data_IF_750296740252
#
_entry.id   IF_750296740252
#
_cell.length_a   1.000
_cell.length_b   1.000
_cell.length_c   1.000
_cell.angle_alpha   90.00
_cell.angle_beta   90.00
_cell.angle_gamma   90.00
#
_symmetry.space_group_name_H-M   'P 1'
#
loop_
_entity.id
_entity.type
_entity.pdbx_description
1 polymer ?
#
# COMPACT_ATOMS: atom_id res chain seq x y z
N UNK A 1 -23.92 3.76 -19.76
CA UNK A 1 -23.46 2.76 -20.06
C UNK A 1 -21.94 2.59 -20.60
N UNK A 2 -21.83 3.46 -21.50
CA UNK A 2 -20.39 3.36 -22.47
C UNK A 2 -19.39 3.60 -21.12
N UNK A 3 -19.48 4.91 -19.69
CA UNK A 3 -18.98 5.35 -18.93
C UNK A 3 -19.00 3.77 -17.79
N UNK A 4 -19.92 3.28 -17.24
CA UNK A 4 -19.34 2.04 -16.95
C UNK A 4 -18.62 0.85 -17.25
N UNK A 5 -18.41 0.80 -18.61
CA UNK A 5 -17.43 -0.82 -19.09
C UNK A 5 -16.16 0.29 -19.05
N UNK A 6 -15.79 1.39 -19.03
CA UNK A 6 -14.41 1.71 -19.02
C UNK A 6 -13.91 1.55 -17.40
N UNK A 7 -14.92 2.15 -16.52
CA UNK A 7 -14.77 1.92 -14.93
C UNK A 7 -14.62 0.24 -14.85
N UNK A 8 -15.54 -0.59 -14.94
CA UNK A 8 -15.13 -2.22 -15.23
C UNK A 8 -13.93 -2.41 -15.44
N UNK A 9 -13.61 -2.16 -17.07
CA UNK A 9 -12.20 -2.21 -17.32
C UNK A 9 -11.15 -1.56 -16.63
N UNK A 10 -11.14 -0.38 -16.47
CA UNK A 10 -10.17 -0.13 -15.34
C UNK A 10 -9.90 -0.70 -13.78
N UNK A 11 -10.77 -0.94 -13.47
CA UNK A 11 -11.40 -1.89 -12.55
C UNK A 11 -9.91 -2.99 -12.21
N UNK A 12 -11.09 -4.01 -13.23
CA UNK A 12 -10.20 -5.07 -14.27
C UNK A 12 -8.79 -5.10 -13.78
N UNK A 13 -7.97 -3.77 -15.01
CA UNK A 13 -6.78 -3.36 -15.20
C UNK A 13 -5.66 -3.77 -14.10
N UNK A 14 -6.22 -2.93 -13.46
CA UNK A 14 -5.76 -2.30 -11.93
C UNK A 14 -5.35 -3.34 -10.88
N UNK A 15 -6.59 -4.23 -10.91
CA UNK A 15 -6.68 -5.95 -10.00
C UNK A 15 -5.66 -6.16 -10.42
N UNK A 16 -5.39 -6.94 -11.61
CA UNK A 16 -4.49 -7.82 -12.56
C UNK A 16 -3.13 -7.31 -12.31
N UNK A 17 -3.15 -5.96 -12.43
CA UNK A 17 -1.52 -4.83 -12.40
C UNK A 17 -1.30 -5.36 -10.89
N UNK A 18 -1.95 -5.11 -10.12
CA UNK A 18 -1.64 -4.88 -8.60
C UNK A 18 -1.74 -6.18 -7.96
N UNK A 19 -2.28 -7.03 -8.37
CA UNK A 19 -2.49 -8.45 -7.80
C UNK A 19 -0.66 -9.37 -8.44
N UNK A 20 -0.09 -9.33 -9.49
CA UNK A 20 1.26 -9.13 -9.56
C UNK A 20 2.24 -8.88 -9.28
N UNK A 21 2.23 -7.80 -8.75
CA UNK A 21 3.06 -6.95 -8.19
C UNK A 21 3.27 -7.83 -6.77
N UNK A 22 2.88 -8.51 -5.87
CA UNK A 22 3.59 -8.93 -4.85
C UNK A 22 4.57 -9.67 -5.44
N UNK A 23 3.82 -10.82 -6.42
CA UNK A 23 4.68 -11.79 -7.17
C UNK A 23 5.92 -11.50 -7.48
N UNK A 24 5.64 -10.15 -8.35
CA UNK A 24 6.92 -9.62 -8.65
C UNK A 24 8.23 -8.94 -7.69
N UNK A 25 7.62 -8.67 -6.60
CA UNK A 25 7.90 -8.13 -5.82
C UNK A 25 8.82 -9.05 -4.89
N UNK A 26 8.23 -9.80 -4.93
CA UNK A 26 8.87 -11.47 -4.84
C UNK A 26 10.56 -11.86 -4.63
N UNK A 27 9.84 -11.65 -6.30
CA UNK A 27 11.12 -12.00 -7.10
C UNK A 27 11.82 -11.35 -7.17
N UNK A 28 12.08 -10.09 -7.60
CA UNK A 28 12.59 -9.26 -7.27
C UNK A 28 13.81 -9.03 -6.28
N UNK A 29 13.29 -9.15 -5.17
CA UNK A 29 14.10 -9.09 -3.77
C UNK A 29 14.52 -10.54 -3.33
N UNK A 30 14.68 -11.53 -4.05
CA UNK A 30 15.44 -12.97 -4.25
C UNK A 30 16.63 -12.89 -5.05
N UNK A 31 16.51 -11.19 -6.14
CA UNK A 31 17.77 -10.91 -6.81
C UNK A 31 18.61 -10.12 -6.76
N UNK A 32 18.53 -8.92 -5.81
CA UNK A 32 18.72 -7.44 -5.67
C UNK A 32 18.03 -7.18 -3.88
N UNK A 33 18.84 -6.23 -3.67
CA UNK A 33 18.88 -5.76 -1.98
C UNK A 33 17.10 -5.15 -2.37
N UNK A 34 16.55 -5.07 -1.25
CA UNK A 34 15.34 -4.70 -1.46
C UNK A 34 15.06 -3.15 -1.21
N UNK A 35 15.77 -2.64 -0.72
CA UNK A 35 15.58 -1.37 -0.67
C UNK A 35 16.34 -0.50 -2.10
N UNK A 36 17.08 -1.16 -2.80
CA UNK A 36 17.43 -0.84 -4.45
C UNK A 36 16.27 -0.98 -5.15
N UNK A 37 16.07 -2.45 -5.43
CA UNK A 37 14.59 -2.54 -5.97
C UNK A 37 13.35 -1.74 -6.11
N UNK A 38 13.21 -1.64 -4.73
CA UNK A 38 12.70 -0.15 -4.52
C UNK A 38 12.32 1.09 -4.69
N UNK A 39 14.05 1.61 -4.76
CA UNK A 39 14.07 2.96 -5.03
C UNK A 39 14.21 2.95 -6.97
N UNK A 40 14.56 1.99 -7.60
CA UNK A 40 14.59 1.68 -8.97
C UNK A 40 13.10 2.00 -9.58
N UNK A 41 12.18 1.33 -8.80
CA UNK A 41 10.84 1.03 -9.24
C UNK A 41 9.90 2.64 -8.43
N UNK A 42 10.22 2.67 -8.14
CA UNK A 42 9.47 4.26 -7.45
C UNK A 42 10.13 5.48 -8.37
N UNK A 43 11.92 5.05 -8.76
CA UNK A 43 12.32 6.22 -9.70
C UNK A 43 11.84 6.21 -10.82
N UNK A 44 11.72 4.87 -11.48
CA UNK A 44 11.31 5.51 -13.04
C UNK A 44 9.73 5.40 -13.20
N UNK A 45 8.58 4.58 -11.83
CA UNK A 45 7.73 5.06 -11.78
C UNK A 45 7.15 6.60 -12.25
N UNK A 46 8.14 7.27 -11.15
CA UNK A 46 8.07 8.50 -10.63
C UNK A 46 8.58 9.37 -12.10
N UNK A 47 9.42 9.52 -12.43
CA UNK A 47 10.14 9.84 -13.53
C UNK A 47 8.84 10.01 -14.73
N UNK A 48 8.59 8.66 -15.17
CA UNK A 48 7.70 8.74 -15.91
C UNK A 48 6.56 9.39 -15.58
N UNK A 49 5.98 9.52 -14.63
CA UNK A 49 4.57 10.06 -14.34
C UNK A 49 4.71 11.59 -14.44
N UNK A 50 6.14 12.61 -13.55
CA UNK A 50 6.25 13.47 -14.21
C UNK A 50 7.00 13.62 -15.48
N UNK A 51 7.56 13.04 -16.37
CA UNK A 51 7.41 13.36 -17.54
C UNK A 51 6.43 13.64 -18.67
N UNK A 52 5.07 12.59 -18.23
CA UNK A 52 3.73 12.53 -18.65
C UNK A 52 3.24 14.31 -18.70
N UNK A 53 3.21 14.16 -17.13
CA UNK A 53 2.33 15.96 -16.90
C UNK A 53 3.33 17.02 -17.33
N UNK A 54 4.27 16.75 -17.26
CA UNK A 54 5.25 18.12 -17.91
C UNK A 54 4.66 17.66 -19.68
N UNK A 55 4.89 16.90 -20.53
CA UNK A 55 4.86 17.18 -21.79
C UNK A 55 3.06 17.75 -21.90
N UNK A 56 1.94 17.58 -21.03
CA UNK A 56 0.74 18.01 -20.88
C UNK A 56 0.74 19.49 -20.51
N UNK A 57 2.08 20.15 -19.97
CA UNK A 57 1.95 21.15 -20.00
C UNK A 57 1.75 21.68 -18.51
N UNK A 58 1.34 20.78 -17.43
CA UNK A 58 1.32 20.89 -16.42
C UNK A 58 2.21 21.82 -15.63
N UNK A 59 2.05 22.72 -14.46
CA UNK A 59 3.07 23.04 -14.10
C UNK A 59 3.89 22.48 -13.03
N UNK A 60 5.50 22.50 -12.29
CA UNK A 60 5.51 21.88 -11.69
C UNK A 60 5.33 22.59 -10.02
N UNK A 61 5.41 21.63 -8.94
CA UNK A 61 4.58 22.08 -7.55
C UNK A 61 5.76 23.48 -6.68
N UNK A 62 4.75 23.99 -6.51
CA UNK A 62 5.77 25.29 -5.51
C UNK A 62 6.56 24.62 -4.37
N UNK A 63 7.29 25.89 -4.25
CA UNK A 63 8.53 25.04 -2.63
C UNK A 63 7.19 24.34 -1.97
N UNK A 64 6.44 25.24 -1.50
CA UNK A 64 5.86 24.64 -0.17
C UNK A 64 5.25 23.41 0.02
N UNK A 65 4.24 23.01 -1.91
CA UNK A 65 4.30 21.94 -2.21
C UNK A 65 4.77 20.99 -2.41
N UNK A 66 6.12 21.01 -2.54
CA UNK A 66 7.38 20.15 -2.97
C UNK A 66 7.53 19.91 -1.75
N UNK A 67 7.90 20.17 -0.42
CA UNK A 67 8.48 20.09 0.94
C UNK A 67 7.21 19.11 1.63
N UNK A 68 5.91 19.58 1.04
CA UNK A 68 5.11 18.50 2.16
C UNK A 68 4.77 17.39 0.51
N UNK A 69 5.11 17.52 -0.08
CA UNK A 69 5.11 15.74 -1.18
C UNK A 69 6.33 15.23 -1.08
N UNK A 70 7.59 15.81 -0.44
CA UNK A 70 8.53 15.27 0.39
C UNK A 70 8.49 14.48 1.32
N UNK A 71 7.86 15.42 2.33
CA UNK A 71 7.18 14.80 3.66
C UNK A 71 6.20 13.15 3.61
N UNK A 72 5.82 13.49 2.91
CA UNK A 72 4.35 12.25 2.29
C UNK A 72 5.22 11.06 1.59
N UNK A 73 6.49 11.32 0.66
CA UNK A 73 6.67 10.70 -0.08
C UNK A 73 7.75 9.69 0.99
N UNK A 74 8.59 10.68 1.79
CA UNK A 74 9.38 9.93 2.79
C UNK A 74 8.42 8.39 3.96
N UNK A 75 6.84 9.18 4.08
CA UNK A 75 6.04 8.58 5.08
C UNK A 75 5.42 7.72 3.95
N UNK A 76 4.98 7.57 3.15
CA UNK A 76 4.51 6.44 2.72
C UNK A 76 5.09 5.48 1.25
N UNK A 77 6.66 6.22 0.56
CA UNK A 77 7.28 5.20 -0.20
C UNK A 77 8.45 5.08 0.56
N UNK A 78 9.33 5.55 1.23
CA UNK A 78 10.33 4.99 2.14
C UNK A 78 10.24 4.11 3.04
N UNK A 79 9.31 4.43 4.70
CA UNK A 79 8.78 3.73 5.64
C UNK A 79 7.65 2.76 5.08
N UNK A 80 7.02 3.35 4.24
CA UNK A 80 5.76 2.24 4.34
C UNK A 80 6.31 1.12 2.73
N UNK A 81 6.57 1.26 1.74
CA UNK A 81 6.66 0.84 1.01
C UNK A 81 8.13 0.03 0.89
N UNK A 82 9.53 0.95 1.25
CA UNK A 82 10.51 -0.01 1.83
C UNK A 82 10.36 -0.66 2.41
N UNK A 83 10.06 -0.20 3.83
CA UNK A 83 9.46 -1.42 4.52
C UNK A 83 9.33 -2.92 4.53
N UNK A 84 7.99 -2.24 3.66
CA UNK A 84 7.16 -3.75 3.10
C UNK A 84 7.97 -4.43 2.30
N UNK A 85 8.69 -4.10 0.92
CA UNK A 85 9.59 -4.43 0.40
C UNK A 85 10.89 -5.44 1.30
N UNK A 86 11.05 -4.59 2.02
CA UNK A 86 12.20 -5.37 3.03
C UNK A 86 11.62 -6.52 3.99
N UNK A 87 10.62 -7.00 4.55
CA UNK A 87 9.68 -7.61 4.88
C UNK A 87 9.05 -8.64 3.73
N UNK A 88 9.04 -8.60 2.69
CA UNK A 88 9.07 -9.58 1.80
C UNK A 88 10.10 -10.70 1.26
N UNK A 89 10.73 -10.47 1.96
CA UNK A 89 12.26 -10.89 1.56
C UNK A 89 12.06 -12.29 2.75
N UNK A 90 11.71 -12.16 3.70
CA UNK A 90 11.20 -13.00 4.50
C UNK A 90 9.93 -13.98 4.83
N UNK A 91 8.63 -13.48 3.98
CA UNK A 91 7.76 -13.72 3.62
C UNK A 91 7.00 -14.43 2.63
N UNK A 92 5.82 -15.16 2.86
CA UNK A 92 5.66 -15.22 0.99
C UNK A 92 4.89 -14.26 0.61
N UNK A 93 5.08 -14.11 -0.57
CA UNK A 93 4.03 -12.89 -1.29
C UNK A 93 2.21 -12.69 -1.38
N UNK A 94 1.59 -14.24 -1.23
CA UNK A 94 0.41 -14.55 -0.52
C UNK A 94 0.35 -13.76 1.15
N UNK A 95 1.07 -13.84 1.80
CA UNK A 95 1.11 -13.49 3.40
C UNK A 95 1.45 -11.85 3.19
N UNK A 96 1.95 -11.47 2.70
CA UNK A 96 2.31 -9.96 2.29
C UNK A 96 1.14 -9.35 2.09
N UNK A 97 0.42 -9.79 0.82
CA UNK A 97 -1.02 -9.14 0.18
C UNK A 97 -1.85 -9.23 0.77
N UNK A 98 -2.00 -10.35 1.81
CA UNK A 98 -3.13 -10.58 2.71
C UNK A 98 -3.19 -9.52 4.26
N UNK A 99 -1.51 -9.23 4.14
CA UNK A 99 -1.33 -8.05 5.05
C UNK A 99 -1.82 -6.95 4.55
N UNK A 100 -1.82 -6.58 3.34
CA UNK A 100 -1.84 -5.50 2.81
C UNK A 100 -3.14 -4.91 2.24
N UNK A 101 -3.88 -6.60 2.22
CA UNK A 101 -5.57 -6.23 2.53
C UNK A 101 -6.01 -6.11 3.77
N UNK A 102 -5.50 -5.72 4.78
CA UNK A 102 -6.12 -5.27 5.91
C UNK A 102 -6.01 -3.54 5.60
N UNK A 103 -5.26 -3.00 4.65
CA UNK A 103 -5.30 -1.34 4.72
C UNK A 103 -6.44 -0.82 4.99
N UNK A 104 -8.03 -1.11 4.83
CA UNK A 104 -9.51 -0.74 4.37
C UNK A 104 -9.30 -0.89 6.16
N UNK A 105 -9.40 -1.55 6.52
CA UNK A 105 -9.49 -2.25 7.92
C UNK A 105 -8.81 -0.99 8.88
N UNK A 106 -7.39 -0.79 8.92
CA UNK A 106 -6.38 -0.40 9.33
C UNK A 106 -7.32 1.00 9.46
N UNK A 107 -7.61 1.67 8.26
CA UNK A 107 -8.13 3.32 8.14
C UNK A 107 -8.76 3.14 8.71
N UNK A 108 -10.00 2.70 8.44
CA UNK A 108 -11.42 2.74 9.14
C UNK A 108 -11.23 2.74 10.85
N UNK A 109 -10.29 1.95 11.67
CA UNK A 109 -9.92 1.80 12.95
C UNK A 109 -9.17 3.49 13.26
N UNK A 110 -8.66 3.57 12.90
CA UNK A 110 -7.65 4.97 13.06
C UNK A 110 -8.87 6.16 12.60
N UNK A 111 -9.79 6.44 10.90
CA UNK A 111 -10.54 7.12 11.64
C UNK A 111 -11.78 7.02 12.53
N UNK A 112 -12.00 6.26 13.05
CA UNK A 112 -12.98 6.07 14.52
C UNK A 112 -12.69 6.76 16.12
N UNK A 113 -11.19 5.63 15.88
CA UNK A 113 -10.87 5.92 16.97
C UNK A 113 -9.49 7.01 17.55
N UNK A 114 -8.99 7.74 16.62
CA UNK A 114 -8.20 8.92 16.23
C UNK A 114 -8.80 10.08 16.16
N UNK A 115 -9.59 9.99 15.13
CA UNK A 115 -10.08 11.31 14.45
C UNK A 115 -11.68 11.35 14.96
N UNK A 116 -11.81 10.42 15.47
CA UNK A 116 -13.47 10.06 15.76
C UNK A 116 -14.84 10.77 14.24
N UNK A 117 -14.02 10.40 13.50
CA UNK A 117 -15.11 10.77 12.08
C UNK A 117 -15.88 10.14 12.01
N UNK A 118 -15.29 8.75 12.19
CA UNK A 118 -16.76 7.75 11.24
C UNK A 118 -17.29 7.00 12.35
N UNK A 119 -18.59 6.52 11.84
CA UNK A 119 -19.42 5.59 13.20
C UNK A 119 -19.45 4.43 12.40
N UNK A 120 -19.31 3.49 13.33
CA UNK A 120 -19.00 2.12 12.60
C UNK A 120 -20.48 1.50 12.74
N UNK A 121 -21.08 1.08 11.48
CA UNK A 121 -22.22 0.27 11.81
C UNK A 121 -22.02 -1.14 11.78
N UNK A 122 -23.04 -1.47 12.10
CA UNK A 122 -23.01 -2.79 12.56
C UNK A 122 -22.61 -3.99 11.24
N UNK A 123 -23.34 -3.85 9.80
CA UNK A 123 -22.87 -4.35 8.79
C UNK A 123 -21.58 -4.41 9.04
N UNK A 124 -20.39 -3.04 8.86
CA UNK A 124 -19.18 -2.84 8.94
C UNK A 124 -18.44 -3.71 9.85
N UNK A 125 -18.72 -3.78 11.45
CA UNK A 125 -18.27 -4.90 11.65
C UNK A 125 -18.24 -6.42 11.59
N UNK A 126 -19.46 -7.05 11.10
CA UNK A 126 -19.49 -8.17 10.64
C UNK A 126 -18.70 -8.35 9.11
N UNK A 127 -18.64 -7.56 8.19
CA UNK A 127 -17.33 -7.35 7.27
C UNK A 127 -16.39 -7.50 7.85
N UNK A 128 -15.73 -6.70 9.04
CA UNK A 128 -14.77 -6.81 9.74
C UNK A 128 -14.23 -7.96 9.78
N UNK A 129 -14.93 -8.42 10.59
CA UNK A 129 -14.64 -10.24 11.48
C UNK A 129 -14.22 -11.20 10.26
N UNK A 130 -15.61 -11.19 9.84
CA UNK A 130 -15.29 -11.74 8.28
C UNK A 130 -14.12 -11.30 7.31
N UNK A 131 -13.79 -10.91 7.50
CA UNK A 131 -11.97 -10.64 6.40
C UNK A 131 -11.21 -11.09 7.57
N UNK A 132 -11.13 -10.74 8.74
CA UNK A 132 -10.72 -11.14 9.99
C UNK A 132 -10.17 -12.47 9.82
N UNK A 133 -11.18 -13.48 9.95
CA UNK A 133 -11.29 -14.69 10.10
C UNK A 133 -10.74 -15.53 8.85
N UNK A 134 -11.54 -14.66 7.81
CA UNK A 134 -10.54 -15.10 6.21
C UNK A 134 -9.38 -15.15 6.72
N UNK A 135 -8.71 -14.23 6.90
CA UNK A 135 -7.10 -14.40 7.30
C UNK A 135 -6.52 -14.68 8.01
N UNK A 136 -6.92 -14.82 9.13
CA UNK A 136 -6.96 -15.92 10.33
C UNK A 136 -6.91 -17.34 10.07
N UNK A 137 -7.65 -17.97 9.12
CA UNK A 137 -7.84 -19.08 8.06
C UNK A 137 -6.35 -19.81 7.42
N UNK A 138 -5.87 -18.23 6.64
CA UNK A 138 -4.83 -18.89 6.01
C UNK A 138 -3.79 -18.68 6.52
N UNK A 139 -3.53 -17.56 7.77
CA UNK A 139 -2.24 -17.66 8.97
C UNK A 139 -2.01 -18.75 9.27
N UNK A 140 -3.14 -19.75 9.47
CA UNK A 140 -3.18 -20.86 10.36
C UNK A 140 -2.48 -22.02 9.96
N UNK A 141 -2.88 -21.67 7.93
CA UNK A 141 -2.75 -22.86 7.33
C UNK A 141 -1.16 -22.34 7.05
N UNK A 142 -0.25 -21.50 6.78
CA UNK A 142 1.22 -20.88 6.56
C UNK A 142 1.49 -21.03 7.99
N UNK A 143 0.91 -20.75 9.01
CA UNK A 143 1.93 -21.30 10.16
C UNK A 143 2.17 -23.12 10.80
N UNK A 144 1.65 -23.59 9.89
CA UNK A 144 1.85 -25.15 9.48
C UNK A 144 3.35 -25.43 8.68
N UNK A 145 3.47 -24.50 8.28
CA UNK A 145 4.62 -24.91 7.22
C UNK A 145 5.95 -24.24 8.54
N UNK A 146 7.18 -24.75 7.48
CA UNK A 146 8.56 -24.51 7.95
C UNK A 146 8.92 -23.36 7.99
N UNK A 147 9.46 -22.16 8.85
CA UNK A 147 9.34 -21.15 8.05
C UNK A 147 11.16 -20.73 8.77
N UNK A 148 11.67 -19.71 8.00
CA UNK A 148 13.03 -19.80 7.92
C UNK A 148 13.35 -18.92 9.67
N UNK A 149 14.13 -18.43 10.24
CA UNK A 149 14.25 -18.07 11.33
C UNK A 149 13.39 -16.49 11.33
N UNK A 150 13.84 -15.57 10.29
CA UNK A 150 13.84 -14.17 10.14
C UNK A 150 11.86 -14.14 9.71
N UNK A 151 10.88 -15.13 9.72
CA UNK A 151 9.51 -15.11 9.12
C UNK A 151 9.09 -13.67 10.13
N UNK A 152 9.03 -14.15 11.81
CA UNK A 152 8.11 -12.97 12.58
C UNK A 152 8.51 -11.75 12.10
N UNK A 153 9.65 -11.33 11.47
CA UNK A 153 10.74 -9.90 11.14
C UNK A 153 9.72 -9.44 10.31
N UNK A 154 9.43 -10.55 9.03
CA UNK A 154 8.81 -10.06 7.81
C UNK A 154 6.89 -9.71 7.83
N UNK A 155 6.58 -10.90 8.85
CA UNK A 155 5.42 -10.56 9.03
C UNK A 155 5.39 -8.89 9.95
N UNK A 156 6.21 -8.53 10.75
CA UNK A 156 6.01 -7.59 11.98
C UNK A 156 6.08 -6.32 11.01
N UNK A 157 6.82 -6.15 9.73
CA UNK A 157 7.35 -5.21 9.17
C UNK A 157 6.55 -5.23 8.25
N UNK A 158 5.50 -5.84 7.26
CA UNK A 158 4.68 -6.02 6.55
C UNK A 158 3.14 -5.32 7.35
N UNK A 159 3.08 -5.37 8.68
CA UNK A 159 2.10 -4.42 9.38
C UNK A 159 2.62 -3.19 9.74
N UNK A 160 3.82 -2.74 10.27
CA UNK A 160 4.48 -1.52 10.50
C UNK A 160 3.92 -0.76 8.73
N UNK A 161 4.54 -1.50 7.53
CA UNK A 161 4.22 -1.01 6.36
C UNK A 161 2.47 -0.69 6.02
N UNK A 162 1.91 -1.65 6.16
CA UNK A 162 0.60 -1.57 6.35
C UNK A 162 -0.50 0.01 7.23
N UNK A 163 0.11 0.30 8.46
CA UNK A 163 -0.21 1.03 9.17
C UNK A 163 0.48 2.42 9.16
N UNK A 164 1.60 2.57 8.55
CA UNK A 164 2.17 3.81 8.16
C UNK A 164 1.57 4.53 6.63
N UNK A 165 1.10 2.65 5.55
CA UNK A 165 0.37 3.58 4.79
C UNK A 165 -1.03 3.82 5.08
N UNK A 166 -1.70 3.56 5.38
CA UNK A 166 -2.67 4.02 6.69
C UNK A 166 -2.64 5.55 6.61
N UNK A 167 -1.60 5.72 7.65
CA UNK A 167 -1.75 6.87 8.10
C UNK A 167 -1.58 8.17 7.41
N UNK A 168 -0.47 7.53 6.41
CA UNK A 168 -0.40 8.71 4.83
C UNK A 168 -1.28 9.19 4.24
N UNK A 169 -2.26 7.97 4.10
CA UNK A 169 -3.28 8.10 2.88
C UNK A 169 -4.66 8.78 3.95
N UNK A 170 -4.53 8.91 5.27
CA UNK A 170 -5.39 9.41 6.37
C UNK A 170 -5.14 11.02 5.67
N UNK A 171 -3.84 10.99 6.21
CA UNK A 171 -3.12 12.78 6.17
C UNK A 171 -3.38 13.12 4.80
N UNK A 172 -3.52 13.08 3.73
CA UNK A 172 -3.31 13.14 2.68
C UNK A 172 -4.76 13.47 2.01
N UNK A 173 -5.45 12.82 2.64
CA UNK A 173 -7.35 12.77 2.40
C UNK A 173 -8.11 13.79 3.24
N UNK A 174 -7.02 14.25 4.07
CA UNK A 174 -7.74 15.11 5.25
C UNK A 174 -6.66 16.75 4.83
N UNK A 175 -5.57 16.18 3.54
CA UNK A 175 -5.26 18.11 3.87
C UNK A 175 -5.59 18.82 2.20
N UNK A 176 -6.14 19.53 2.00
CA UNK A 176 -6.15 20.51 1.46
C UNK A 176 -5.27 21.41 0.83
N UNK A 177 -4.23 21.04 0.39
CA UNK A 177 -3.28 20.95 -0.71
C UNK A 177 -3.97 21.37 -2.21
N UNK A 178 -4.10 22.50 -2.61
CA UNK A 178 -4.37 22.71 -4.01
C UNK A 178 -3.01 22.34 -4.84
N UNK A 179 -3.16 21.01 -4.66
CA UNK A 179 -2.28 20.52 -6.15
C UNK A 179 -3.00 19.93 -7.14
N UNK A 180 -2.89 20.88 -8.21
CA UNK A 180 -3.27 21.13 -9.71
C UNK A 180 -2.44 18.99 -9.65
N UNK A 181 -3.35 18.69 -9.32
CA UNK A 181 -3.20 17.21 -10.35
C UNK A 181 -4.49 16.94 -11.63
#
# INVERSE_FOLDING_TARGET
MANQNKAYLALTVTSIVWGTTWVASKMGVMHMPAFEMASIRQFLGGSLYVGFFLIKGEKLPTKKQFLWLLGMSLLMFVSSNGIATYGLKFITSGLAALIAALYPLSVVLIERYYYKAIEIKPKTIIGLCLGLLGIGFIFYKDSLTVHGSNYILGVILSFIAMITWSIGSIIISRTKININA
#
